data_IF_208011072463
#
_entry.id   IF_208011072463
#
_cell.length_a   1.000
_cell.length_b   1.000
_cell.length_c   1.000
_cell.angle_alpha   90.00
_cell.angle_beta   90.00
_cell.angle_gamma   90.00
#
_symmetry.space_group_name_H-M   'P 1'
#
loop_
_entity.id
_entity.type
_entity.pdbx_description
1 polymer ?
#
# COMPACT_ATOMS: atom_id res chain seq x y z
N UNK A 1 -1.62 14.38 11.99
CA UNK A 1 -0.39 15.46 12.57
C UNK A 1 0.44 14.03 13.05
N UNK A 2 2.04 14.27 12.57
CA UNK A 2 3.10 13.55 13.31
C UNK A 2 3.83 14.68 13.84
N UNK A 3 4.14 14.93 14.75
CA UNK A 3 5.30 15.53 15.22
C UNK A 3 7.03 15.02 15.15
N UNK A 4 7.74 16.24 14.14
CA UNK A 4 9.35 15.37 13.99
C UNK A 4 9.98 15.19 14.81
N UNK A 5 10.83 14.43 15.74
CA UNK A 5 11.58 13.63 16.51
C UNK A 5 12.51 14.63 16.75
N UNK A 6 12.56 14.99 18.11
CA UNK A 6 13.69 16.33 18.38
C UNK A 6 13.55 18.23 17.47
N UNK A 7 12.56 17.89 17.17
CA UNK A 7 12.04 19.30 16.50
C UNK A 7 10.33 19.57 16.77
N UNK A 8 10.51 20.97 16.87
CA UNK A 8 8.96 21.61 17.05
C UNK A 8 8.08 21.88 16.13
N UNK A 9 8.29 21.07 15.56
CA UNK A 9 7.05 20.93 14.10
C UNK A 9 6.80 19.47 13.84
N UNK A 10 5.61 20.21 12.98
CA UNK A 10 4.39 19.47 12.59
C UNK A 10 3.93 18.95 10.94
N UNK A 11 4.07 17.34 10.52
CA UNK A 11 3.66 17.05 9.49
C UNK A 11 2.23 16.68 9.08
N UNK A 12 1.25 17.24 8.87
CA UNK A 12 0.33 16.57 8.33
C UNK A 12 -0.14 15.70 7.42
N UNK A 13 -0.43 14.71 7.60
CA UNK A 13 -0.35 13.38 6.69
C UNK A 13 -2.00 13.13 6.10
N UNK A 14 -1.85 13.48 5.05
CA UNK A 14 -3.45 13.78 4.81
C UNK A 14 -4.06 12.12 3.77
N UNK A 15 -5.10 11.52 4.00
CA UNK A 15 -4.97 10.65 2.68
C UNK A 15 -4.92 10.49 1.13
N UNK A 16 -4.50 9.95 0.36
CA UNK A 16 -4.11 10.74 -0.88
C UNK A 16 -4.76 9.21 -1.79
N UNK A 17 -5.28 9.12 -3.10
CA UNK A 17 -6.11 8.36 -3.77
C UNK A 17 -5.18 8.34 -5.30
N UNK A 18 -4.70 7.29 -5.15
CA UNK A 18 -3.95 6.69 -6.59
C UNK A 18 -4.58 5.96 -7.24
N UNK A 19 -4.82 6.16 -8.72
CA UNK A 19 -5.45 5.29 -9.83
C UNK A 19 -4.32 5.10 -10.74
N UNK A 20 -4.59 3.38 -10.84
CA UNK A 20 -3.62 2.88 -11.57
C UNK A 20 -3.88 3.21 -13.15
N UNK A 21 -4.97 3.10 -13.64
CA UNK A 21 -5.40 3.64 -15.55
C UNK A 21 -4.89 4.98 -15.04
N UNK A 22 -4.83 6.16 -14.38
CA UNK A 22 -4.43 7.30 -13.95
C UNK A 22 -3.28 8.08 -14.63
N UNK A 23 -2.49 6.86 -13.74
CA UNK A 23 -0.92 7.14 -13.50
C UNK A 23 -0.08 6.63 -15.12
N UNK A 24 -0.75 5.25 -15.46
CA UNK A 24 -0.55 4.30 -16.45
C UNK A 24 -0.55 5.59 -17.74
N UNK A 25 -1.93 6.20 -18.05
CA UNK A 25 -2.06 7.42 -18.87
C UNK A 25 -1.04 8.59 -19.20
N UNK A 26 -0.77 9.01 -17.64
CA UNK A 26 -0.15 9.91 -17.51
C UNK A 26 1.32 9.58 -17.45
N UNK A 27 1.61 8.62 -17.56
CA UNK A 27 3.45 8.40 -17.97
C UNK A 27 3.60 7.61 -19.29
N UNK A 28 2.17 7.34 -20.06
CA UNK A 28 2.28 6.33 -20.97
C UNK A 28 3.01 5.55 -21.61
N UNK A 29 2.65 4.61 -19.96
CA UNK A 29 3.10 3.12 -19.90
C UNK A 29 2.45 2.15 -19.62
N UNK A 30 2.68 0.88 -20.05
CA UNK A 30 1.14 0.03 -19.94
C UNK A 30 1.83 -0.71 -18.41
N UNK A 31 0.96 -1.51 -17.56
CA UNK A 31 1.28 -2.08 -16.25
C UNK A 31 2.02 -2.81 -16.12
N UNK A 32 2.84 -3.58 -17.39
CA UNK A 32 4.25 -4.49 -17.57
C UNK A 32 5.44 -3.70 -17.60
N UNK A 33 5.30 -2.59 -17.97
CA UNK A 33 6.38 -1.05 -18.37
C UNK A 33 6.38 -0.79 -16.67
N UNK A 34 5.18 -0.49 -16.55
CA UNK A 34 5.20 0.13 -14.82
C UNK A 34 5.91 -1.08 -13.81
N UNK A 35 6.28 -2.45 -13.77
CA UNK A 35 6.46 -3.04 -12.97
C UNK A 35 8.10 -2.95 -13.53
N UNK A 36 8.17 -3.54 -14.68
CA UNK A 36 9.76 -3.13 -15.20
C UNK A 36 10.66 -2.08 -14.62
N UNK A 37 9.48 -1.09 -14.17
CA UNK A 37 10.40 0.37 -14.38
C UNK A 37 10.77 0.28 -12.42
N UNK A 38 9.69 -0.35 -11.94
CA UNK A 38 10.12 -0.38 -10.46
C UNK A 38 11.69 -1.80 -10.33
N UNK A 39 11.12 -2.89 -11.20
CA UNK A 39 12.18 -3.62 -11.14
C UNK A 39 13.77 -2.74 -11.34
N UNK A 40 13.55 -1.78 -12.50
CA UNK A 40 15.03 -1.35 -12.26
C UNK A 40 15.38 -0.18 -11.15
N UNK A 41 14.16 0.03 -10.75
CA UNK A 41 14.16 0.96 -9.14
C UNK A 41 15.02 0.11 -7.82
N UNK A 42 14.12 -1.10 -7.98
CA UNK A 42 14.11 -1.63 -6.67
C UNK A 42 12.92 -1.92 -6.15
N UNK A 43 13.05 -3.30 -5.71
CA UNK A 43 11.35 -4.16 -5.29
C UNK A 43 12.30 -4.77 -3.93
N UNK A 44 11.02 -5.20 -3.17
CA UNK A 44 10.99 -6.39 -2.08
C UNK A 44 11.70 -7.34 -1.93
N UNK A 45 11.95 -8.00 -3.67
CA UNK A 45 12.61 -8.86 -4.05
C UNK A 45 14.47 -8.31 -4.46
N UNK A 46 14.67 -7.17 -5.19
CA UNK A 46 15.68 -7.00 -5.48
C UNK A 46 15.86 -5.32 -4.76
N UNK A 47 16.21 -5.01 -3.63
CA UNK A 47 15.63 -4.05 -2.63
C UNK A 47 16.97 -2.83 -3.04
N UNK A 48 17.92 -2.89 -3.33
CA UNK A 48 19.12 -2.26 -4.22
C UNK A 48 18.93 -2.15 -5.61
N UNK A 49 18.00 -2.19 -6.02
CA UNK A 49 17.65 -1.93 -7.89
C UNK A 49 18.81 -2.06 -8.37
N UNK A 50 19.26 -1.25 -10.07
CA UNK A 50 19.87 -1.18 -10.56
C UNK A 50 20.97 0.10 -9.92
N UNK A 51 22.32 0.52 -9.71
CA UNK A 51 22.79 1.28 -9.05
C UNK A 51 22.90 2.01 -9.91
N UNK A 52 22.52 3.45 -9.17
CA UNK A 52 22.64 4.36 -10.30
C UNK A 52 21.25 5.21 -10.94
N UNK A 53 20.38 4.03 -11.10
CA UNK A 53 18.74 4.28 -11.54
C UNK A 53 17.73 4.66 -10.77
N UNK A 54 17.74 6.41 -10.57
CA UNK A 54 16.40 6.41 -10.02
C UNK A 54 15.18 6.02 -10.69
N UNK A 55 13.63 6.59 -10.26
CA UNK A 55 12.41 6.96 -10.91
C UNK A 55 12.41 7.44 -12.34
N UNK A 56 12.88 8.79 -12.44
CA UNK A 56 12.69 9.12 -13.94
C UNK A 56 13.90 8.98 -14.74
N UNK A 57 15.33 8.12 -14.26
CA UNK A 57 16.26 7.36 -15.28
C UNK A 57 15.68 6.17 -15.82
N UNK A 58 14.82 5.34 -14.68
CA UNK A 58 13.88 3.72 -14.74
C UNK A 58 12.93 4.28 -16.08
N UNK A 59 12.27 5.40 -15.76
CA UNK A 59 10.59 5.56 -16.77
C UNK A 59 11.52 6.32 -17.90
N UNK A 60 13.05 6.31 -18.22
CA UNK A 60 13.21 7.39 -19.51
C UNK A 60 13.85 5.86 -20.50
N UNK A 61 14.63 5.00 -19.42
CA UNK A 61 15.13 3.65 -20.03
C UNK A 61 14.58 3.31 -20.62
N UNK A 62 12.95 2.74 -19.56
CA UNK A 62 11.60 1.88 -20.51
C UNK A 62 10.91 2.22 -21.49
N UNK A 63 10.58 3.50 -21.28
CA UNK A 63 10.18 4.40 -22.73
C UNK A 63 11.14 4.25 -24.13
N UNK A 64 12.27 4.28 -23.92
CA UNK A 64 13.26 4.54 -24.90
C UNK A 64 13.41 2.75 -25.40
N UNK A 65 13.66 2.28 -24.71
CA UNK A 65 13.96 0.87 -24.97
C UNK A 65 12.95 -0.20 -25.21
N UNK A 66 11.63 0.17 -24.46
CA UNK A 66 10.45 -0.66 -25.01
C UNK A 66 10.20 -1.93 -23.66
N UNK A 67 11.37 -2.40 -23.52
CA UNK A 67 11.18 -3.59 -22.45
C UNK A 67 12.85 -3.48 -21.41
N UNK A 68 12.38 -4.51 -20.25
CA UNK A 68 13.43 -4.44 -19.38
C UNK A 68 14.89 -5.23 -20.14
N UNK A 69 14.45 -6.44 -20.73
CA UNK A 69 15.69 -7.22 -21.68
C UNK A 69 16.32 -6.15 -22.15
N UNK A 70 15.72 -5.14 -22.93
CA UNK A 70 16.59 -4.26 -23.73
C UNK A 70 17.14 -3.25 -22.67
N UNK A 71 16.13 -2.72 -21.93
CA UNK A 71 17.31 -2.03 -20.82
C UNK A 71 18.00 -2.88 -19.96
N UNK A 72 18.09 -3.79 -19.95
CA UNK A 72 19.32 -4.20 -19.28
C UNK A 72 20.88 -4.51 -20.27
N UNK A 73 20.09 -4.96 -21.44
CA UNK A 73 21.43 -4.53 -22.69
C UNK A 73 22.60 -3.26 -22.31
N UNK A 74 21.66 -2.29 -22.02
CA UNK A 74 22.40 -0.66 -22.11
C UNK A 74 22.96 -0.70 -20.50
N UNK A 75 22.61 -1.69 -19.52
CA UNK A 75 23.25 -1.51 -17.81
C UNK A 75 24.58 -3.12 -17.88
N UNK A 76 25.28 -3.19 -18.52
CA UNK A 76 26.10 -4.23 -18.31
C UNK A 76 26.51 -4.56 -16.83
N UNK A 77 26.65 -3.53 -15.91
CA UNK A 77 26.83 -3.89 -14.81
C UNK A 77 25.89 -3.84 -13.65
N UNK A 78 24.48 -4.38 -13.97
CA UNK A 78 23.11 -4.62 -13.69
C UNK A 78 23.53 -5.74 -12.72
N UNK A 79 23.64 -5.83 -11.09
CA UNK A 79 23.61 -6.95 -10.50
C UNK A 79 22.06 -7.08 -10.17
N UNK A 80 21.66 -8.36 -10.00
CA UNK A 80 20.08 -8.67 -9.65
C UNK A 80 20.71 -10.07 -8.62
N UNK A 81 19.77 -10.15 -7.14
CA UNK A 81 20.15 -11.11 -6.07
C UNK A 81 19.27 -12.37 -6.53
N UNK A 82 18.09 -11.71 -7.89
CA UNK A 82 17.33 -12.88 -8.40
C UNK A 82 17.44 -13.04 -9.88
N UNK A 83 16.46 -13.70 -10.82
CA UNK A 83 16.52 -13.37 -12.27
C UNK A 83 15.10 -12.37 -11.93
N UNK A 84 15.72 -11.06 -12.78
CA UNK A 84 14.80 -9.88 -12.93
C UNK A 84 13.13 -10.38 -13.75
N UNK A 85 13.49 -11.51 -14.50
CA UNK A 85 12.36 -11.81 -15.28
C UNK A 85 11.15 -12.60 -14.29
N UNK A 86 11.81 -13.34 -13.09
CA UNK A 86 11.12 -14.32 -12.06
C UNK A 86 10.57 -13.12 -11.28
N UNK A 87 11.21 -12.39 -11.18
CA UNK A 87 10.52 -10.81 -10.63
C UNK A 87 9.72 -10.50 -11.08
N UNK A 88 9.70 -10.40 -12.25
CA UNK A 88 8.79 -9.66 -13.07
C UNK A 88 7.06 -10.71 -13.25
N UNK A 89 7.69 -11.49 -13.57
CA UNK A 89 6.82 -13.15 -13.03
C UNK A 89 5.54 -12.93 -11.99
N UNK A 90 6.03 -12.60 -10.87
CA UNK A 90 5.57 -12.23 -9.35
C UNK A 90 4.53 -11.50 -9.59
N UNK A 91 5.08 -10.16 -10.35
CA UNK A 91 4.19 -8.85 -10.40
C UNK A 91 3.15 -9.21 -11.03
N UNK A 92 3.51 -9.79 -12.17
CA UNK A 92 2.30 -10.38 -13.46
C UNK A 92 1.32 -11.35 -13.15
N UNK A 93 1.51 -11.88 -12.38
CA UNK A 93 0.77 -13.44 -11.73
C UNK A 93 1.13 -13.60 -10.73
N UNK A 94 0.94 -12.97 -9.51
CA UNK A 94 0.92 -12.67 -8.45
C UNK A 94 0.29 -14.40 -7.82
N UNK A 95 0.12 -14.97 -7.05
CA UNK A 95 -0.23 -16.20 -5.75
C UNK A 95 -1.68 -14.96 -5.72
N UNK A 96 -3.23 -15.40 -5.74
CA UNK A 96 -4.23 -14.27 -5.08
C UNK A 96 -5.36 -15.54 -4.48
N UNK A 97 -5.82 -15.69 -4.48
CA UNK A 97 -6.98 -16.25 -3.51
C UNK A 97 -8.31 -15.48 -3.57
N UNK A 98 -9.14 -16.02 -4.08
CA UNK A 98 -11.14 -15.16 -4.27
C UNK A 98 -11.63 -15.76 -3.87
N UNK A 99 -10.99 -17.12 -2.88
CA UNK A 99 -12.08 -17.45 -1.57
C UNK A 99 -11.91 -16.69 -0.27
N UNK A 100 -12.41 -15.45 0.12
CA UNK A 100 -12.77 -15.07 0.93
C UNK A 100 -14.12 -14.24 1.07
N UNK A 101 -14.81 -13.84 2.13
CA UNK A 101 -15.99 -13.46 2.12
C UNK A 101 -15.59 -12.14 3.31
N UNK A 102 -16.28 -10.86 2.68
CA UNK A 102 -16.33 -10.03 3.28
C UNK A 102 -17.20 -9.54 4.42
N UNK A 103 -17.21 -9.96 6.33
CA UNK A 103 -18.41 -9.47 6.86
C UNK A 103 -17.47 -8.98 8.04
N UNK A 104 -18.69 -8.06 8.40
CA UNK A 104 -17.60 -7.34 9.56
C UNK A 104 -19.01 -7.61 10.64
N UNK A 105 -18.46 -8.62 11.89
CA UNK A 105 -19.18 -8.88 12.69
C UNK A 105 -18.93 -8.03 13.93
N UNK A 106 -19.73 -8.08 14.92
CA UNK A 106 -19.93 -7.42 16.16
C UNK A 106 -18.05 -7.68 16.67
N UNK A 107 -17.80 -6.65 17.30
CA UNK A 107 -17.05 -6.68 18.64
C UNK A 107 -16.60 -7.62 19.11
N UNK A 108 -16.02 -8.99 20.05
CA UNK A 108 -15.87 -9.42 21.05
C UNK A 108 -15.60 -8.54 22.66
N UNK A 109 -16.28 -8.05 23.08
CA UNK A 109 -15.80 -6.87 24.32
C UNK A 109 -14.99 -7.41 25.46
N UNK A 110 -15.56 -9.07 25.93
CA UNK A 110 -14.69 -9.70 26.64
C UNK A 110 -13.09 -10.45 25.98
N UNK A 111 -13.36 -10.78 25.16
CA UNK A 111 -12.03 -11.57 24.39
C UNK A 111 -11.34 -10.04 24.04
N UNK A 112 -10.90 -9.21 23.65
CA UNK A 112 -10.45 -7.55 23.57
C UNK A 112 -9.76 -7.39 24.70
N UNK A 113 -11.05 -7.32 25.74
CA UNK A 113 -10.40 -6.94 27.36
C UNK A 113 -9.07 -8.15 27.77
N UNK A 114 -9.48 -8.92 27.89
CA UNK A 114 -8.58 -9.90 28.43
C UNK A 114 -7.35 -9.81 27.41
N UNK A 115 -7.52 -9.54 26.06
CA UNK A 115 -6.17 -9.99 25.29
C UNK A 115 -5.57 -8.40 25.19
N UNK A 116 -5.99 -7.35 25.44
CA UNK A 116 -5.31 -6.10 25.52
C UNK A 116 -4.77 -5.73 27.19
N UNK A 117 -5.72 -5.79 27.96
CA UNK A 117 -5.43 -5.25 29.33
C UNK A 117 -4.91 -6.30 30.22
N UNK A 118 -5.36 -7.46 29.60
CA UNK A 118 -4.57 -8.55 30.89
C UNK A 118 -3.75 -9.42 30.36
N UNK A 119 -3.55 -9.37 29.35
CA UNK A 119 -1.99 -9.87 28.35
C UNK A 119 -0.85 -8.75 28.14
N UNK A 120 -1.35 -7.77 27.71
CA UNK A 120 -0.80 -7.10 26.79
C UNK A 120 -0.56 -5.59 27.79
N UNK A 121 -1.18 -5.63 28.99
CA UNK A 121 -0.92 -4.35 30.13
C UNK A 121 -1.27 -3.00 29.18
N UNK A 122 -2.68 -3.07 28.35
CA UNK A 122 -3.58 -1.69 28.09
C UNK A 122 -4.46 -1.14 29.32
N UNK A 123 -4.38 0.11 29.36
CA UNK A 123 -5.02 0.72 30.03
C UNK A 123 -6.50 0.54 29.87
N UNK A 124 -7.22 -0.53 30.69
CA UNK A 124 -8.58 -0.91 30.79
C UNK A 124 -9.43 0.54 30.12
N UNK A 125 -9.81 1.52 30.98
CA UNK A 125 -10.39 2.51 30.54
C UNK A 125 -10.42 3.10 29.21
N UNK A 126 -8.94 3.02 28.53
CA UNK A 126 -8.44 4.11 27.20
C UNK A 126 -9.15 2.75 26.29
N UNK A 127 -8.86 1.30 26.40
CA UNK A 127 -9.62 0.00 25.62
C UNK A 127 -10.91 0.09 25.83
N UNK A 128 -11.87 0.36 26.93
CA UNK A 128 -13.38 0.29 27.02
C UNK A 128 -13.82 1.68 26.35
N UNK A 129 -13.17 2.93 25.98
CA UNK A 129 -13.28 4.18 25.41
C UNK A 129 -13.41 3.83 24.14
N UNK A 130 -12.82 3.26 23.37
CA UNK A 130 -12.34 3.15 21.92
C UNK A 130 -13.43 1.95 21.52
N UNK A 131 -13.75 1.09 22.13
CA UNK A 131 -14.55 0.30 22.23
C UNK A 131 -16.13 0.29 22.34
N UNK A 132 -16.25 1.49 22.89
CA UNK A 132 -17.96 2.02 22.80
C UNK A 132 -18.08 2.88 21.80
N UNK A 133 -17.02 3.39 20.93
CA UNK A 133 -16.88 4.26 19.58
C UNK A 133 -16.87 2.84 18.41
N UNK A 134 -16.26 1.91 18.38
CA UNK A 134 -16.53 0.63 17.60
C UNK A 134 -17.74 0.08 17.56
N UNK A 135 -18.37 -0.23 18.35
CA UNK A 135 -19.45 -0.46 19.02
C UNK A 135 -20.75 0.42 18.20
N UNK A 136 -21.03 1.40 18.53
CA UNK A 136 -21.52 2.72 18.38
C UNK A 136 -21.51 2.59 16.42
N UNK A 137 -20.12 2.34 16.09
CA UNK A 137 -20.37 2.91 14.75
C UNK A 137 -20.90 1.50 13.93
N UNK A 138 -20.45 0.66 14.52
CA UNK A 138 -20.69 -0.89 13.85
C UNK A 138 -21.94 -1.46 14.07
N UNK A 139 -23.14 -0.44 15.18
CA UNK A 139 -24.41 -0.21 14.88
C UNK A 139 -25.00 0.47 13.70
N UNK A 140 -24.53 1.24 13.48
CA UNK A 140 -24.69 2.66 12.66
C UNK A 140 -24.38 1.93 11.51
N UNK A 141 -23.32 1.17 10.56
CA UNK A 141 -23.02 0.63 9.45
C UNK A 141 -24.37 -0.44 9.15
N UNK A 142 -24.44 -0.94 10.53
CA UNK A 142 -25.92 -2.26 10.19
C UNK A 142 -26.74 -1.17 9.94
N UNK A 143 -26.82 -0.24 9.92
CA UNK A 143 -28.62 0.57 9.98
C UNK A 143 -28.22 0.59 7.89
N UNK A 144 -29.21 0.89 7.21
CA UNK A 144 -29.42 1.33 5.96
C UNK A 144 -28.89 3.20 5.75
N UNK A 145 -27.75 2.89 5.11
CA UNK A 145 -26.96 3.99 4.79
C UNK A 145 -27.52 5.41 4.11
N UNK A 146 -27.95 6.33 4.63
CA UNK A 146 -28.78 7.98 3.66
C UNK A 146 -27.89 8.31 2.73
N UNK A 147 -28.45 8.98 1.82
CA UNK A 147 -27.98 9.74 1.07
C UNK A 147 -27.19 11.07 1.39
N UNK A 148 -27.43 11.19 2.82
CA UNK A 148 -26.70 11.99 3.80
C UNK A 148 -25.30 11.60 3.98
N UNK A 149 -25.38 10.50 4.65
CA UNK A 149 -23.85 9.90 5.10
C UNK A 149 -23.17 10.09 3.52
N UNK A 150 -23.17 10.21 2.20
CA UNK A 150 -22.25 9.96 1.42
C UNK A 150 -21.52 10.91 0.56
N UNK A 151 -22.65 11.87 1.01
CA UNK A 151 -22.40 13.76 0.52
C UNK A 151 -22.41 14.66 1.52
N UNK A 152 -22.51 14.06 3.06
CA UNK A 152 -22.70 15.24 3.66
C UNK A 152 -23.58 16.28 3.37
N UNK A 153 -23.99 17.30 4.27
CA UNK A 153 -25.08 18.54 4.70
C UNK A 153 -23.91 19.54 3.78
N UNK A 154 -23.87 20.04 2.68
CA UNK A 154 -23.64 21.08 2.08
C UNK A 154 -23.80 22.72 3.11
#
# INVERSE_FOLDING_TARGET
>A
RRKLPRKDEYVEIHPELIELDKVLQELQVTREQLIEIAILIGTDYNPDGVKGVGPKTALKMIKTYGSLEKALKALPNAEFPVDPFEIKKIFMEPQVTGDYKLEWRKPDVNGILRFLCDERDFSEERVMNALNRALKAYEQHTKQSTLETFFGRR
#
